data_IF_453762652217
#
_entry.id   IF_453762652217
#
_cell.length_a   1.000
_cell.length_b   1.000
_cell.length_c   1.000
_cell.angle_alpha   90.00
_cell.angle_beta   90.00
_cell.angle_gamma   90.00
#
_symmetry.space_group_name_H-M   'P 1'
#
loop_
_entity.id
_entity.type
_entity.pdbx_description
1 polymer ?
#
# COMPACT_ATOMS: atom_id res chain seq x y z
N UNK A 1 -0.26 -15.30 -5.42
CA UNK A 1 -0.30 -13.62 -5.04
C UNK A 1 0.82 -12.48 -6.28
N UNK A 2 0.10 -11.47 -6.40
CA UNK A 2 1.26 -10.73 -7.29
C UNK A 2 1.44 -9.94 -6.07
N UNK A 3 2.81 -9.31 -6.35
CA UNK A 3 3.58 -7.88 -5.90
C UNK A 3 2.44 -6.62 -5.12
N UNK A 4 1.62 -6.58 -6.54
CA UNK A 4 0.35 -5.60 -5.89
C UNK A 4 -0.40 -5.72 -4.90
N UNK A 5 -0.99 -7.07 -5.24
CA UNK A 5 -1.69 -7.75 -3.80
C UNK A 5 -1.07 -7.73 -2.60
N UNK A 6 0.33 -8.04 -2.41
CA UNK A 6 1.01 -8.24 -1.58
C UNK A 6 0.86 -6.48 -1.19
N UNK A 7 1.13 -5.78 -1.37
CA UNK A 7 1.48 -4.13 -1.04
C UNK A 7 -0.03 -3.75 -0.20
N UNK A 8 -0.92 -4.05 -1.39
CA UNK A 8 -2.49 -4.00 -1.13
C UNK A 8 -2.48 -4.28 0.41
N UNK A 9 -2.77 -5.61 0.44
CA UNK A 9 -3.14 -6.50 1.47
C UNK A 9 -2.52 -5.84 2.86
N UNK A 10 -0.98 -5.25 2.66
CA UNK A 10 -0.27 -4.71 3.75
C UNK A 10 -0.67 -3.63 4.60
N UNK A 11 -1.41 -2.71 3.39
CA UNK A 11 -1.28 -1.15 3.23
C UNK A 11 -2.90 -1.12 3.65
N UNK A 12 -3.70 -2.35 3.48
CA UNK A 12 -5.29 -2.61 4.06
C UNK A 12 -5.31 -2.54 5.78
N UNK A 13 -4.11 -3.04 6.42
CA UNK A 13 -4.09 -3.07 8.03
C UNK A 13 -4.57 -1.90 8.17
N UNK A 14 -4.25 -0.65 7.81
CA UNK A 14 -3.96 0.74 8.26
C UNK A 14 -4.92 1.61 7.27
N UNK A 15 -5.60 1.31 6.32
CA UNK A 15 -5.95 2.33 4.97
C UNK A 15 -7.06 1.62 4.41
N UNK A 16 -8.28 2.06 4.09
CA UNK A 16 -9.55 1.70 3.47
C UNK A 16 -8.90 1.93 2.14
N UNK A 17 -9.97 1.32 1.23
CA UNK A 17 -9.10 0.90 -0.48
C UNK A 17 -9.18 2.39 -0.71
N UNK A 18 -10.31 3.68 -0.70
CA UNK A 18 -10.75 4.43 -1.24
C UNK A 18 -9.33 6.01 -0.70
N UNK A 19 -8.79 5.13 0.58
CA UNK A 19 -7.52 6.02 1.00
C UNK A 19 -6.12 5.46 0.35
N UNK A 20 -6.45 4.13 -0.19
CA UNK A 20 -5.14 3.57 -1.27
C UNK A 20 -5.28 4.16 -2.52
N UNK A 21 -6.30 4.53 -2.64
CA UNK A 21 -6.46 4.70 -4.33
C UNK A 21 -5.99 6.13 -4.57
N UNK A 22 -6.56 7.17 -3.51
CA UNK A 22 -6.20 8.64 -3.50
C UNK A 22 -4.96 8.75 -3.32
N UNK A 23 -4.10 7.47 -1.95
CA UNK A 23 -2.72 8.07 -1.95
C UNK A 23 -1.80 7.89 -3.32
N UNK A 24 -2.26 7.09 -4.29
CA UNK A 24 -1.49 6.37 -5.86
C UNK A 24 -2.33 7.35 -6.69
N UNK A 25 -3.28 7.76 -6.88
CA UNK A 25 -3.75 8.73 -8.04
C UNK A 25 -4.55 7.80 -8.88
N UNK A 26 -5.46 6.24 -8.65
CA UNK A 26 -5.95 5.73 -8.23
C UNK A 26 -7.70 5.92 -8.19
N UNK A 27 -8.63 5.13 -8.78
CA UNK A 27 -9.78 4.86 -8.44
C UNK A 27 -9.99 3.73 -7.23
N UNK A 28 -11.02 3.43 -6.39
CA UNK A 28 -11.47 2.41 -5.63
C UNK A 28 -11.58 1.38 -6.38
N UNK A 29 -12.16 1.47 -7.43
CA UNK A 29 -12.43 -0.01 -7.62
C UNK A 29 -11.25 -0.56 -8.92
N UNK A 30 -10.09 0.53 -8.96
CA UNK A 30 -9.33 -0.75 -9.81
C UNK A 30 -8.57 -0.97 -8.41
N UNK A 31 -8.54 -0.30 -7.63
CA UNK A 31 -7.81 -1.38 -6.07
C UNK A 31 -8.60 -2.30 -5.54
N UNK A 32 -9.93 -2.70 -5.75
CA UNK A 32 -10.66 -3.98 -5.92
C UNK A 32 -10.34 -4.49 -6.85
N UNK A 33 -10.13 -4.24 -7.74
CA UNK A 33 -10.21 -5.41 -9.19
C UNK A 33 -8.63 -5.92 -8.72
N UNK A 34 -7.50 -5.31 -8.30
CA UNK A 34 -6.31 -6.00 -8.01
C UNK A 34 -6.44 -6.72 -7.11
N UNK A 35 -6.81 -6.52 -6.37
CA UNK A 35 -7.28 -7.18 -4.72
C UNK A 35 -7.96 -8.48 -5.30
N UNK A 36 -8.91 -8.66 -6.21
CA UNK A 36 -9.58 -9.82 -7.04
C UNK A 36 -8.48 -10.74 -7.89
N UNK A 37 -7.22 -9.74 -8.02
CA UNK A 37 -6.41 -10.48 -8.93
C UNK A 37 -6.07 -10.34 -10.39
N UNK A 38 -7.72 -9.21 -10.61
CA UNK A 38 -7.55 -9.00 -12.19
C UNK A 38 -7.04 -7.65 -12.01
N UNK A 39 -5.73 -7.99 -12.76
CA UNK A 39 -4.66 -6.56 -12.80
C UNK A 39 -4.64 -6.04 -14.09
N UNK A 40 -5.54 -5.16 -14.54
CA UNK A 40 -4.97 -4.68 -16.28
C UNK A 40 -3.62 -3.46 -15.75
N UNK A 41 -3.12 -3.28 -16.99
CA UNK A 41 -1.63 -3.38 -17.29
C UNK A 41 -1.69 -1.41 -16.83
N UNK A 42 -1.54 -1.70 -15.88
CA UNK A 42 -1.38 0.37 -15.19
C UNK A 42 0.10 0.13 -14.54
N UNK A 43 1.16 0.47 -15.43
CA UNK A 43 2.49 0.42 -14.95
C UNK A 43 2.64 1.76 -13.94
N UNK A 44 1.87 2.69 -14.10
CA UNK A 44 2.71 4.19 -13.51
C UNK A 44 1.52 3.70 -12.60
N UNK A 45 0.47 3.71 -12.17
CA UNK A 45 0.01 3.45 -10.51
C UNK A 45 0.40 2.26 -9.76
N UNK A 46 0.86 0.84 -10.58
CA UNK A 46 1.35 0.32 -9.79
C UNK A 46 3.12 0.30 -9.45
N UNK A 47 3.85 1.55 -9.96
CA UNK A 47 5.14 2.47 -9.26
C UNK A 47 4.39 3.26 -8.06
N UNK A 48 3.50 3.93 -8.33
CA UNK A 48 3.16 4.27 -7.24
C UNK A 48 2.41 3.84 -6.08
N UNK A 49 2.01 2.77 -6.45
CA UNK A 49 1.87 1.94 -5.11
C UNK A 49 2.69 1.26 -4.42
N UNK A 50 3.76 0.79 -5.13
CA UNK A 50 5.05 0.55 -4.71
C UNK A 50 5.88 1.30 -3.65
N UNK A 51 6.27 2.69 -4.22
CA UNK A 51 6.27 3.81 -3.81
C UNK A 51 5.39 4.54 -1.99
N UNK A 52 4.71 3.99 -2.33
CA UNK A 52 3.41 4.06 -1.65
C UNK A 52 3.59 3.48 -0.02
N UNK A 53 3.65 1.68 -0.61
CA UNK A 53 4.16 0.84 0.34
C UNK A 53 5.43 0.70 0.97
N UNK A 54 6.48 1.35 0.44
CA UNK A 54 7.86 1.77 1.09
C UNK A 54 7.44 2.86 1.77
N UNK A 55 6.77 4.12 1.95
CA UNK A 55 6.86 5.10 2.35
C UNK A 55 6.33 4.86 4.00
N UNK A 56 5.13 3.94 4.15
CA UNK A 56 4.52 3.52 4.92
C UNK A 56 5.33 2.43 5.71
N UNK A 57 5.92 1.38 5.50
CA UNK A 57 6.74 0.33 5.68
C UNK A 57 8.30 1.43 6.66
N UNK A 58 8.19 2.21 6.05
CA UNK A 58 9.79 3.11 6.71
C UNK A 58 9.17 3.89 7.96
N UNK A 59 7.97 4.42 7.90
CA UNK A 59 7.65 5.13 9.29
C UNK A 59 7.20 4.14 10.38
N UNK A 60 6.56 2.54 10.01
CA UNK A 60 6.99 1.65 10.70
C UNK A 60 7.75 1.50 11.44
N UNK A 61 9.41 1.33 10.63
CA UNK A 61 10.43 1.24 11.21
C UNK A 61 11.00 2.28 12.38
N UNK A 62 10.65 3.16 11.83
CA UNK A 62 11.09 4.58 12.97
C UNK A 62 10.59 4.23 13.59
N UNK A 63 8.96 4.53 14.22
CA UNK A 63 8.26 4.49 15.35
C UNK A 63 8.44 3.25 16.29
N UNK A 64 9.21 2.17 15.93
CA UNK A 64 9.76 1.00 17.04
C UNK A 64 10.90 1.10 17.36
N UNK A 65 11.71 2.21 17.02
CA UNK A 65 13.23 2.73 17.57
C UNK A 65 12.80 3.57 18.75
N UNK A 66 12.13 4.67 18.70
CA UNK A 66 11.81 5.03 19.83
C UNK A 66 10.88 4.76 20.78
N UNK A 67 10.53 3.65 21.31
CA UNK A 67 9.74 3.02 22.00
C UNK A 67 11.09 1.65 23.07
N UNK A 68 12.31 2.09 22.47
CA UNK A 68 12.87 0.90 23.27
C UNK A 68 14.49 1.37 24.07
N UNK A 69 13.98 2.85 24.12
CA UNK A 69 15.14 4.12 25.54
C UNK A 69 14.43 4.76 26.26
N UNK A 70 13.32 3.76 26.95
CA UNK A 70 13.00 3.90 28.38
C UNK A 70 12.31 2.59 28.73
N UNK A 71 13.75 2.17 29.11
CA UNK A 71 13.70 0.71 30.16
C UNK A 71 14.94 1.06 31.22
#
# INVERSE_FOLDING_TARGET
>A
MSQIQSFIRELRKQKSQAQIAASVGASQSLISRWEAGDVPASADVALRLAQFYKAVARRKSHGKAKESSHA
#
